data_IF_538465920926
#
_entry.id   IF_538465920926
#
_cell.length_a   1.000
_cell.length_b   1.000
_cell.length_c   1.000
_cell.angle_alpha   90.00
_cell.angle_beta   90.00
_cell.angle_gamma   90.00
#
_symmetry.space_group_name_H-M   'P 1'
#
loop_
_entity.id
_entity.type
_entity.pdbx_description
1 polymer ?
#
# COMPACT_ATOMS: atom_id res chain seq x y z
N UNK A 1 5.16 -14.33 19.82
CA UNK A 1 5.33 -13.55 21.01
C UNK A 1 5.76 -12.30 20.87
N UNK A 2 5.37 -11.76 21.91
CA UNK A 2 5.23 -9.79 21.93
C UNK A 2 6.51 -9.31 23.27
N UNK A 3 7.70 -8.62 22.00
CA UNK A 3 8.76 -7.65 22.93
C UNK A 3 8.21 -6.40 23.17
N UNK A 4 8.63 -6.25 24.73
CA UNK A 4 8.32 -5.04 24.95
C UNK A 4 9.20 -3.42 24.35
N UNK A 5 9.26 -3.00 24.12
CA UNK A 5 9.80 -1.81 23.27
C UNK A 5 9.92 -0.58 24.03
N UNK A 6 10.34 0.89 24.09
CA UNK A 6 10.05 1.81 24.57
C UNK A 6 10.76 2.51 22.98
N UNK A 7 9.64 3.42 22.73
CA UNK A 7 10.18 4.41 21.59
C UNK A 7 9.87 5.49 21.91
N UNK A 8 10.71 6.79 21.58
CA UNK A 8 10.45 8.01 21.45
C UNK A 8 9.61 8.81 20.20
N UNK A 9 8.32 9.38 20.21
CA UNK A 9 7.55 9.48 19.73
C UNK A 9 7.42 11.30 19.65
N UNK A 10 7.28 11.85 18.63
CA UNK A 10 6.94 13.58 19.02
C UNK A 10 4.96 13.13 20.00
N UNK A 11 4.68 14.35 20.61
CA UNK A 11 3.29 14.57 20.99
C UNK A 11 2.45 14.65 20.59
N UNK A 12 2.59 15.04 19.50
CA UNK A 12 1.61 15.08 17.92
C UNK A 12 1.27 14.01 17.64
N UNK A 13 2.48 13.09 16.87
CA UNK A 13 2.25 11.55 16.94
C UNK A 13 1.51 10.88 17.51
N UNK A 14 1.64 10.86 19.20
CA UNK A 14 0.92 9.99 20.09
C UNK A 14 -0.39 10.57 20.18
N UNK A 15 -0.80 12.04 19.81
CA UNK A 15 -2.14 12.21 20.24
C UNK A 15 -2.78 12.02 18.54
N UNK A 16 -1.88 11.84 17.82
CA UNK A 16 -2.91 11.32 16.11
C UNK A 16 -3.24 9.48 16.37
N UNK A 17 -2.17 9.21 17.23
CA UNK A 17 -2.56 7.27 17.17
C UNK A 17 -3.72 7.03 17.78
N UNK A 18 -3.62 8.24 19.13
CA UNK A 18 -5.17 8.27 20.22
C UNK A 18 -6.42 8.36 19.74
N UNK A 19 -6.41 8.85 18.25
CA UNK A 19 -7.45 9.81 17.73
C UNK A 19 -7.96 8.45 16.29
N UNK A 20 -7.49 7.80 16.29
CA UNK A 20 -7.82 6.45 15.25
C UNK A 20 -7.80 5.17 16.28
N UNK A 21 -7.45 5.29 17.53
CA UNK A 21 -7.30 3.83 18.32
C UNK A 21 -8.94 3.73 18.21
N UNK A 22 -9.37 2.29 18.45
CA UNK A 22 -10.79 2.13 18.79
C UNK A 22 -10.72 2.04 20.03
N UNK A 23 -11.91 1.81 20.53
CA UNK A 23 -12.53 2.22 22.24
C UNK A 23 -11.76 1.23 23.04
N UNK A 24 -11.04 0.96 23.74
CA UNK A 24 -10.66 0.15 24.56
C UNK A 24 -8.99 -0.35 24.09
N UNK A 25 -8.68 -0.25 23.17
CA UNK A 25 -7.83 -0.68 21.94
C UNK A 25 -6.32 -0.04 22.67
N UNK A 26 -5.48 -1.00 23.07
CA UNK A 26 -3.84 -0.09 23.50
C UNK A 26 -3.04 0.44 21.99
N UNK A 27 -2.76 1.46 22.45
CA UNK A 27 -1.68 2.33 21.69
C UNK A 27 -0.68 1.31 21.03
N UNK A 28 -0.13 0.73 22.08
CA UNK A 28 0.54 -0.76 21.18
C UNK A 28 0.25 -1.80 20.14
N UNK A 29 -1.12 -1.71 20.30
CA UNK A 29 -1.79 -2.74 19.19
C UNK A 29 -2.37 -1.64 18.09
N UNK A 30 -2.47 -0.06 18.12
CA UNK A 30 -2.73 0.72 17.10
C UNK A 30 -1.40 0.67 16.33
N UNK A 31 -0.09 1.36 17.18
CA UNK A 31 1.23 1.10 16.69
C UNK A 31 1.41 -0.33 15.80
N UNK A 32 1.78 -1.28 16.55
CA UNK A 32 1.93 -3.10 15.61
C UNK A 32 0.93 -2.73 14.48
N UNK A 33 -0.54 -2.63 14.63
CA UNK A 33 -0.52 -2.89 12.94
C UNK A 33 -0.65 -1.32 12.38
N UNK A 34 -0.25 -0.20 12.36
CA UNK A 34 0.70 0.74 11.25
C UNK A 34 1.67 0.33 11.27
N UNK A 35 2.61 -0.26 11.50
CA UNK A 35 3.91 -0.56 11.06
C UNK A 35 3.64 -1.96 10.64
N UNK A 36 2.94 -2.84 10.78
CA UNK A 36 2.60 -4.38 9.93
C UNK A 36 2.17 -3.39 8.45
N UNK A 37 1.19 -2.70 8.34
CA UNK A 37 0.80 -1.89 7.01
C UNK A 37 1.51 -1.19 6.16
N UNK A 38 2.47 -0.60 7.02
CA UNK A 38 3.59 0.12 6.46
C UNK A 38 5.19 -0.18 5.79
N UNK A 39 5.01 -1.85 6.40
CA UNK A 39 6.29 -2.60 6.08
C UNK A 39 5.38 -3.65 4.54
N UNK A 40 4.46 -3.68 5.16
CA UNK A 40 3.50 -4.52 3.76
C UNK A 40 3.98 -3.82 2.45
N UNK A 41 3.09 -2.72 3.20
CA UNK A 41 3.16 -1.65 1.66
C UNK A 41 5.03 -1.58 1.05
N UNK A 42 5.54 -1.07 1.86
CA UNK A 42 7.18 -0.83 1.59
C UNK A 42 7.56 -2.16 0.82
N UNK A 43 7.56 -3.42 1.03
CA UNK A 43 7.40 -4.65 0.67
C UNK A 43 6.84 -4.60 -1.19
N UNK A 44 5.57 -4.44 -0.99
CA UNK A 44 4.47 -4.17 -1.86
C UNK A 44 5.33 -3.30 -3.19
N UNK A 45 5.79 -2.03 -2.65
CA UNK A 45 6.27 -0.79 -3.70
C UNK A 45 7.38 -1.31 -4.71
N UNK A 46 8.42 -1.91 -3.93
CA UNK A 46 9.43 -3.24 -4.78
C UNK A 46 9.48 -4.05 -5.85
N UNK A 47 8.05 -4.87 -5.37
CA UNK A 47 7.21 -5.24 -6.75
C UNK A 47 6.94 -4.95 -7.53
N UNK A 48 6.04 -4.14 -7.06
CA UNK A 48 5.18 -3.26 -7.81
C UNK A 48 5.72 -2.04 -8.49
N UNK A 49 6.72 -1.29 -8.23
CA UNK A 49 7.59 -0.46 -9.23
C UNK A 49 7.99 -1.44 -10.53
N UNK A 50 9.05 -3.13 -10.10
CA UNK A 50 9.08 -3.71 -11.32
C UNK A 50 8.20 -3.87 -11.83
N UNK A 51 6.92 -4.43 -11.60
CA UNK A 51 5.85 -4.54 -12.31
C UNK A 51 5.43 -3.30 -13.41
N UNK A 52 5.18 -2.23 -12.88
CA UNK A 52 4.97 -1.42 -13.33
C UNK A 52 6.09 -0.99 -14.54
N UNK A 53 7.53 -0.90 -14.09
CA UNK A 53 8.80 -0.87 -15.55
C UNK A 53 8.46 -1.86 -16.37
N UNK A 54 7.63 -2.77 -16.25
CA UNK A 54 7.62 -3.89 -17.12
C UNK A 54 6.47 -3.61 -17.78
N UNK A 55 5.03 -3.18 -17.07
CA UNK A 55 4.02 -2.85 -18.05
C UNK A 55 4.60 -1.69 -18.84
N UNK A 56 5.27 -0.81 -18.62
CA UNK A 56 5.53 0.50 -19.28
C UNK A 56 6.42 0.13 -20.51
N UNK A 57 7.45 -0.87 -20.51
CA UNK A 57 8.27 -1.33 -21.08
C UNK A 57 7.71 -1.58 -22.58
N UNK A 58 6.28 -2.07 -22.23
CA UNK A 58 5.63 -3.21 -23.12
C UNK A 58 4.44 -2.21 -23.78
N UNK A 59 4.39 -0.97 -23.22
CA UNK A 59 3.00 -0.20 -23.23
C UNK A 59 2.56 0.00 -24.94
N UNK A 60 3.54 0.48 -25.25
CA UNK A 60 3.28 0.59 -26.97
C UNK A 60 2.41 -0.36 -27.84
N UNK A 61 3.13 -1.74 -27.26
CA UNK A 61 2.63 -3.01 -27.79
C UNK A 61 1.43 -3.20 -27.33
N UNK A 62 1.19 -3.19 -26.15
CA UNK A 62 -0.27 -3.50 -25.17
C UNK A 62 -1.55 -2.78 -25.89
N UNK A 63 -1.09 -1.68 -26.03
CA UNK A 63 -1.71 -0.63 -26.00
C UNK A 63 -2.33 -1.17 -27.99
N UNK A 64 -0.87 -1.00 -28.85
CA UNK A 64 -1.65 -1.14 -29.69
C UNK A 64 -2.57 -2.87 -30.36
N UNK A 65 -2.30 -3.67 -29.47
CA UNK A 65 -3.34 -5.00 -29.41
C UNK A 65 -4.69 -4.60 -28.80
N UNK A 66 -4.50 -3.78 -27.73
CA UNK A 66 -5.87 -3.20 -27.27
C UNK A 66 -6.50 -1.99 -28.45
N UNK A 67 -5.73 -1.66 -29.24
CA UNK A 67 -6.55 -0.86 -30.45
C UNK A 67 -7.16 -1.79 -31.27
N UNK A 68 -6.37 -2.66 -31.63
CA UNK A 68 -6.67 -3.42 -32.40
C UNK A 68 -8.48 -4.75 -32.36
N UNK A 69 -8.22 -4.98 -31.19
CA UNK A 69 -9.12 -5.65 -30.45
C UNK A 69 -10.32 -4.85 -30.12
N UNK A 70 -10.62 -3.37 -30.08
CA UNK A 70 -11.44 -2.53 -29.83
C UNK A 70 -12.23 -2.63 -31.69
N UNK A 71 -11.35 -2.11 -32.81
CA UNK A 71 -11.81 -2.70 -33.86
C UNK A 71 -12.88 -3.65 -34.19
N UNK A 72 -12.89 -4.79 -33.23
CA UNK A 72 -14.20 -5.69 -33.55
C UNK A 72 -14.94 -5.53 -32.67
N UNK A 73 -14.90 -4.46 -31.53
CA UNK A 73 -16.42 -4.08 -30.75
C UNK A 73 -17.15 -3.83 -31.88
N UNK A 74 -18.58 -4.55 -32.28
CA UNK A 74 -19.78 -3.82 -32.72
C UNK A 74 -20.75 -3.60 -31.41
N UNK A 75 -21.90 -2.12 -31.62
CA UNK A 75 -22.46 -1.99 -31.06
C UNK A 75 -23.26 -3.46 -30.83
N UNK A 76 -23.73 -3.24 -29.28
CA UNK A 76 -24.76 -4.48 -28.82
C UNK A 76 -26.04 -3.66 -28.88
#
# INVERSE_FOLDING_TARGET
MKLKTSVTLSEDLVKMVDRIAHKGEPRSQVLERLLREALAARAREGADRRDRDLINRHADALNAEAEDVLRYQVDL
#
